data_IF_097701948623
#
_entry.id   IF_097701948623
#
_cell.length_a   1.000
_cell.length_b   1.000
_cell.length_c   1.000
_cell.angle_alpha   90.00
_cell.angle_beta   90.00
_cell.angle_gamma   90.00
#
_symmetry.space_group_name_H-M   'P 1'
#
loop_
_entity.id
_entity.type
_entity.pdbx_description
1 polymer ?
#
# COMPACT_ATOMS: atom_id res chain seq x y z
N UNK A 1 1.04 23.09 22.04
CA UNK A 1 0.69 21.61 21.83
C UNK A 1 -0.69 21.58 20.77
N UNK A 2 -0.75 21.09 20.05
CA UNK A 2 -2.00 21.00 19.32
C UNK A 2 -1.83 19.27 18.59
N UNK A 3 -2.71 18.59 19.18
CA UNK A 3 -2.98 17.26 18.49
C UNK A 3 -3.95 17.27 17.68
N UNK A 4 -3.43 17.23 16.02
CA UNK A 4 -4.70 17.13 15.35
C UNK A 4 -4.64 15.16 14.69
N UNK A 5 -5.66 14.30 14.41
CA UNK A 5 -5.53 13.04 13.93
C UNK A 5 -5.98 13.55 12.30
N UNK A 6 -5.25 12.65 11.92
CA UNK A 6 -5.87 12.28 10.27
C UNK A 6 -5.45 10.98 9.79
N UNK A 7 -6.37 10.46 10.18
CA UNK A 7 -6.74 8.89 9.37
C UNK A 7 -6.36 7.59 10.08
N UNK A 8 -6.49 8.13 11.34
CA UNK A 8 -6.17 7.02 12.58
C UNK A 8 -4.87 6.84 13.10
N UNK A 9 -4.07 7.34 12.23
CA UNK A 9 -2.73 7.32 12.67
C UNK A 9 -2.02 8.88 13.41
N UNK A 10 -1.61 8.45 14.25
CA UNK A 10 -1.60 9.54 15.33
C UNK A 10 -0.05 10.37 15.12
N UNK A 11 -0.55 11.94 14.66
CA UNK A 11 0.77 12.49 14.44
C UNK A 11 1.13 13.37 15.52
N UNK A 12 2.20 13.53 15.78
CA UNK A 12 2.25 14.43 16.38
C UNK A 12 3.22 15.78 15.84
N UNK A 13 2.46 16.97 16.24
CA UNK A 13 2.90 17.97 15.19
C UNK A 13 3.85 19.05 16.78
N UNK A 14 5.29 19.13 16.65
CA UNK A 14 5.89 19.98 16.67
C UNK A 14 5.97 21.09 16.84
N UNK A 15 6.39 21.87 17.46
CA UNK A 15 5.64 23.53 17.25
C UNK A 15 5.92 24.69 16.02
N UNK A 16 6.93 24.03 15.61
CA UNK A 16 7.79 24.23 13.80
C UNK A 16 6.83 24.04 12.74
N UNK A 17 5.91 23.30 12.96
CA UNK A 17 5.04 22.60 12.02
C UNK A 17 5.76 22.01 11.55
N UNK A 18 6.69 21.17 11.94
CA UNK A 18 6.98 19.71 11.42
C UNK A 18 6.53 18.51 12.02
N UNK A 19 6.10 17.99 11.42
CA UNK A 19 5.99 16.56 11.89
C UNK A 19 6.52 15.42 12.13
N UNK A 20 6.78 15.30 13.74
CA UNK A 20 7.99 14.75 14.50
C UNK A 20 7.31 13.14 14.12
N UNK A 21 8.03 12.77 12.80
CA UNK A 21 7.72 11.57 13.02
C UNK A 21 8.82 10.53 13.54
N UNK A 22 7.92 9.66 14.57
CA UNK A 22 9.38 8.54 15.06
C UNK A 22 9.96 7.75 14.21
N UNK A 23 11.28 7.66 15.41
CA UNK A 23 12.60 7.50 14.67
C UNK A 23 12.75 6.37 13.26
N UNK A 24 13.36 7.26 12.06
CA UNK A 24 14.04 5.99 11.45
C UNK A 24 13.94 4.84 11.06
N UNK A 25 13.07 4.12 9.92
CA UNK A 25 13.06 3.20 9.52
C UNK A 25 13.16 3.49 8.01
N UNK A 26 12.65 4.74 7.57
CA UNK A 26 12.13 5.50 5.98
C UNK A 26 12.75 5.70 5.62
N UNK A 27 14.39 4.67 4.45
CA UNK A 27 15.06 5.58 3.47
C UNK A 27 14.24 6.87 3.16
N UNK A 28 14.67 8.00 2.66
CA UNK A 28 13.76 9.18 1.76
C UNK A 28 13.65 8.90 0.65
N UNK A 29 13.94 7.83 -0.05
CA UNK A 29 14.12 7.37 -1.27
C UNK A 29 12.63 6.21 -1.58
N UNK A 30 11.78 6.36 -0.82
CA UNK A 30 10.94 5.43 -1.15
C UNK A 30 9.54 5.57 -0.38
N UNK A 31 8.53 6.20 -0.91
CA UNK A 31 7.40 6.56 -0.36
C UNK A 31 6.81 4.81 0.23
N UNK A 32 7.31 4.99 1.82
CA UNK A 32 6.63 3.87 3.13
C UNK A 32 4.81 3.77 2.42
N UNK A 33 4.59 3.96 1.84
CA UNK A 33 2.70 4.52 2.11
C UNK A 33 2.45 3.33 1.57
N UNK A 34 1.77 2.07 2.65
CA UNK A 34 1.44 1.23 2.09
C UNK A 34 -0.29 1.23 1.11
N UNK A 35 -0.70 2.50 1.21
CA UNK A 35 -1.54 2.60 -0.19
C UNK A 35 -0.61 2.63 -1.26
N UNK A 36 0.68 3.30 -1.63
CA UNK A 36 1.19 2.82 -2.99
C UNK A 36 1.88 1.71 -3.60
N UNK A 37 2.26 1.08 -1.81
CA UNK A 37 2.47 -0.30 -2.37
C UNK A 37 1.53 -1.71 -2.83
N UNK A 38 0.06 -1.19 -2.57
CA UNK A 38 -1.00 -1.95 -3.03
C UNK A 38 -1.40 -1.12 -4.24
N UNK A 39 -1.13 -0.40 -4.74
CA UNK A 39 -1.22 0.39 -6.22
C UNK A 39 -0.60 -0.25 -6.90
N UNK A 40 1.07 -0.66 -6.40
CA UNK A 40 1.62 -0.69 -7.51
C UNK A 40 1.32 -2.27 -7.53
N UNK A 41 1.06 -3.30 -6.62
CA UNK A 41 0.62 -4.66 -6.85
C UNK A 41 -0.28 -4.40 -7.95
N UNK A 42 -1.69 -3.68 -7.01
CA UNK A 42 -2.56 -3.52 -8.43
C UNK A 42 -2.54 -3.74 -9.87
N UNK A 43 -1.58 -2.82 -10.18
CA UNK A 43 -1.00 -2.48 -11.39
C UNK A 43 -0.24 -3.98 -12.30
N UNK A 44 0.43 -4.14 -11.04
CA UNK A 44 1.27 -5.53 -11.71
C UNK A 44 0.46 -6.34 -11.97
N UNK A 45 -0.20 -6.89 -11.08
CA UNK A 45 -1.33 -7.66 -11.07
C UNK A 45 -2.06 -7.90 -11.99
N UNK A 46 -2.70 -7.16 -12.78
CA UNK A 46 -3.50 -6.61 -13.34
C UNK A 46 -3.23 -6.86 -14.65
N UNK A 47 -1.62 -6.13 -15.18
CA UNK A 47 -1.03 -6.36 -16.26
C UNK A 47 -0.92 -8.25 -16.59
N UNK A 48 -0.38 -9.27 -15.38
CA UNK A 48 0.18 -10.54 -15.63
C UNK A 48 -1.48 -11.39 -15.52
N UNK A 49 -2.63 -10.67 -15.44
CA UNK A 49 -3.66 -10.89 -16.02
C UNK A 49 -4.33 -10.53 -17.52
N UNK A 50 -3.37 -9.51 -17.95
CA UNK A 50 -4.35 -8.88 -19.05
C UNK A 50 -3.19 -9.62 -20.34
N UNK A 51 -2.17 -9.94 -19.98
CA UNK A 51 -0.71 -10.33 -20.97
C UNK A 51 -1.03 -12.21 -21.15
N UNK A 52 -2.02 -12.54 -20.08
CA UNK A 52 -2.70 -13.74 -20.26
C UNK A 52 -1.19 -14.75 -19.93
N UNK A 53 -0.28 -14.45 -19.01
CA UNK A 53 0.38 -15.14 -17.69
C UNK A 53 -0.11 -16.18 -16.91
N UNK A 54 -0.97 -15.39 -16.20
CA UNK A 54 -2.15 -16.24 -15.55
C UNK A 54 -3.40 -16.03 -16.10
N UNK A 55 -3.95 -16.89 -15.70
CA UNK A 55 -5.41 -17.62 -16.57
C UNK A 55 -6.17 -16.87 -15.42
N UNK A 56 -6.02 -17.30 -14.32
CA UNK A 56 -7.39 -16.49 -13.56
C UNK A 56 -6.64 -16.14 -11.66
N UNK A 57 -7.45 -15.03 -11.07
CA UNK A 57 -7.29 -14.83 -10.01
C UNK A 57 -6.80 -15.44 -8.95
N UNK A 58 -7.60 -16.69 -9.02
CA UNK A 58 -6.91 -17.92 -8.05
C UNK A 58 -5.90 -18.50 -8.51
N UNK A 59 -5.08 -18.47 -9.35
CA UNK A 59 -4.13 -19.06 -9.24
C UNK A 59 -2.91 -18.65 -9.04
N UNK A 60 -3.45 -16.65 -9.48
CA UNK A 60 -2.23 -15.49 -9.06
C UNK A 60 -2.44 -15.18 -7.17
N UNK A 61 -3.18 -15.85 -6.98
CA UNK A 61 -3.56 -15.71 -5.22
C UNK A 61 -2.13 -16.77 -4.92
N UNK A 62 -2.71 -17.61 -5.22
CA UNK A 62 -1.57 -19.50 -5.04
C UNK A 62 -0.19 -18.99 -5.52
N UNK A 63 0.13 -18.29 -6.55
CA UNK A 63 1.72 -17.85 -7.19
C UNK A 63 1.75 -17.27 -6.12
N UNK A 64 1.24 -15.99 -5.55
CA UNK A 64 1.53 -14.95 -4.58
C UNK A 64 1.48 -14.66 -3.35
N UNK A 65 1.29 -16.32 -2.73
CA UNK A 65 1.00 -16.84 -1.28
C UNK A 65 -0.46 -16.03 -0.47
N UNK A 66 -1.37 -15.06 -1.27
CA UNK A 66 -2.17 -14.16 -0.73
C UNK A 66 -3.84 -14.17 -0.84
N UNK A 67 -4.33 -14.51 0.07
CA UNK A 67 -5.98 -14.48 -0.25
C UNK A 67 -6.66 -14.11 -1.49
N UNK A 68 -7.26 -14.49 -1.97
CA UNK A 68 -7.96 -14.63 -2.99
C UNK A 68 -9.02 -13.07 -3.00
N UNK A 69 -9.68 -12.84 -1.73
CA UNK A 69 -10.54 -11.90 -1.41
C UNK A 69 -9.48 -10.38 -1.49
N UNK A 70 -8.23 -11.01 -0.59
CA UNK A 70 -7.37 -9.86 -0.63
C UNK A 70 -7.17 -9.32 -1.77
N UNK A 71 -6.85 -9.99 -3.02
CA UNK A 71 -6.10 -9.85 -4.05
C UNK A 71 -7.22 -9.20 -5.14
N UNK A 72 -8.83 -9.63 -5.29
CA UNK A 72 -9.46 -9.11 -5.66
C UNK A 72 -9.97 -7.37 -5.33
N UNK A 73 -9.90 -7.13 -3.88
CA UNK A 73 -10.28 -6.33 -2.86
C UNK A 73 -8.76 -4.93 -3.81
N UNK A 74 -7.51 -5.70 -4.03
CA UNK A 74 -6.58 -4.87 -4.15
C UNK A 74 -6.52 -4.30 -5.68
N UNK A 75 -7.27 -5.00 -6.75
CA UNK A 75 -7.32 -4.79 -8.24
C UNK A 75 -8.84 -3.92 -8.45
N UNK A 76 -9.47 -3.64 -7.25
CA UNK A 76 -10.26 -2.77 -7.46
C UNK A 76 -10.38 -1.29 -7.05
N UNK A 77 -8.65 -1.22 -6.73
CA UNK A 77 -7.71 -0.27 -6.46
C UNK A 77 -7.64 1.22 -7.54
N UNK A 78 -7.41 0.08 -8.86
CA UNK A 78 -7.48 0.92 -10.27
C UNK A 78 -8.17 2.21 -10.44
#
# INVERSE_FOLDING_TARGET
MQLRRRGGRKVILTPDGRTAEAPAASNPAMPDDPVVRALIRARRWQGLLESGEVATIKELAEKEGVEKSYLAKLLKLN
#
